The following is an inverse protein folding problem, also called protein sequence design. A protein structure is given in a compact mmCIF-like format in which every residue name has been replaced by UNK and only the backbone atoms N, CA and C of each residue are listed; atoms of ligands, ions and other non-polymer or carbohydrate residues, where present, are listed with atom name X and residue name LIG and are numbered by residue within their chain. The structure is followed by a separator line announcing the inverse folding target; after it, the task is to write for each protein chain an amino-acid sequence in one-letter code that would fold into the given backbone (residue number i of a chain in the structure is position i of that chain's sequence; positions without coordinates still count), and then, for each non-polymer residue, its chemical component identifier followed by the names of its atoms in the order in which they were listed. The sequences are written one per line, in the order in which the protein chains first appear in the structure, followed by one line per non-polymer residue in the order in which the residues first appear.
data_IF_832861943771
#
_entry.id   IF_832861943771
#
_cell.length_a   1.000
_cell.length_b   1.000
_cell.length_c   1.000
_cell.angle_alpha   90.00
_cell.angle_beta   90.00
_cell.angle_gamma   90.00
#
_symmetry.space_group_name_H-M   'P 1'
#
loop_
_entity.id
_entity.type
_entity.pdbx_description
1 polymer ?
#
# COMPACT_ATOMS: atom_id res chain seq x y z
N UNK A 1 15.19 36.30 0.08
CA UNK A 1 16.34 35.51 -1.03
C UNK A 1 17.20 34.15 -0.39
N UNK A 2 16.96 33.23 -0.85
CA UNK A 2 17.22 32.35 -0.21
C UNK A 2 18.86 32.44 -0.21
N UNK A 3 20.19 32.33 0.72
CA UNK A 3 21.10 32.45 0.25
C UNK A 3 21.34 30.94 -0.57
N UNK A 4 22.10 31.36 -1.78
CA UNK A 4 22.51 30.80 -2.81
C UNK A 4 23.84 30.03 -1.98
N UNK A 5 23.64 28.12 -1.88
CA UNK A 5 24.53 27.66 -1.51
C UNK A 5 25.96 28.09 -1.80
N UNK A 6 26.48 28.28 -0.98
CA UNK A 6 28.36 28.31 -1.63
C UNK A 6 28.87 26.89 -1.75
N UNK A 7 29.46 26.47 -2.81
CA UNK A 7 30.28 25.28 -3.02
C UNK A 7 31.32 25.09 -1.87
N UNK A 8 31.47 25.82 -0.96
CA UNK A 8 32.44 25.90 0.33
C UNK A 8 31.43 25.16 1.26
N UNK A 9 30.09 25.63 1.58
CA UNK A 9 29.34 25.33 2.37
C UNK A 9 28.86 23.91 2.02
N UNK A 10 28.92 23.26 0.58
CA UNK A 10 28.83 21.69 0.58
C UNK A 10 29.85 20.96 0.89
N UNK A 11 30.82 21.45 0.45
CA UNK A 11 32.27 20.80 0.70
C UNK A 11 32.29 20.56 2.19
N UNK A 12 32.05 21.71 3.49
CA UNK A 12 32.27 21.58 4.84
C UNK A 12 31.35 20.18 5.23
N UNK A 13 30.21 20.14 4.89
CA UNK A 13 28.84 19.33 5.17
C UNK A 13 28.95 18.05 4.13
N UNK A 14 30.62 17.52 3.84
CA UNK A 14 30.74 16.12 3.01
C UNK A 14 29.98 15.63 1.79
N UNK A 15 29.20 16.97 1.33
CA UNK A 15 28.56 16.08 0.25
C UNK A 15 29.04 15.53 -1.34
N UNK A 16 30.63 16.10 -1.09
CA UNK A 16 31.33 15.66 -2.27
C UNK A 16 31.84 14.30 -2.43
N UNK A 17 31.35 13.41 -0.92
CA UNK A 17 31.86 12.12 -0.41
C UNK A 17 30.88 11.05 -1.28
N UNK A 18 31.59 10.25 -2.19
CA UNK A 18 30.99 8.53 -2.59
C UNK A 18 30.83 7.50 -1.95
N UNK A 19 30.84 6.63 -3.22
CA UNK A 19 31.45 5.21 -2.42
C UNK A 19 32.36 4.42 -2.73
N UNK A 20 33.03 4.11 -2.65
CA UNK A 20 34.06 2.87 -2.93
C UNK A 20 34.33 2.95 -4.45
N UNK A 21 34.84 2.71 -5.51
CA UNK A 21 35.22 2.23 -6.81
C UNK A 21 34.81 1.27 -7.31
N UNK A 22 34.51 0.36 -6.57
CA UNK A 22 33.98 -1.21 -6.92
C UNK A 22 32.32 -1.20 -6.73
N UNK A 23 31.54 -0.18 -6.18
CA UNK A 23 30.30 -0.41 -5.90
C UNK A 23 29.38 0.98 -6.95
N UNK A 24 30.44 1.58 -7.78
CA UNK A 24 29.99 2.75 -8.90
C UNK A 24 28.88 2.02 -9.55
N UNK A 25 28.18 2.84 -9.96
CA UNK A 25 27.34 2.92 -11.58
C UNK A 25 27.73 3.75 -12.27
N UNK A 26 28.24 2.78 -13.66
CA UNK A 26 29.25 3.95 -14.58
C UNK A 26 28.42 5.04 -15.15
N UNK A 27 26.91 4.67 -14.73
CA UNK A 27 26.06 5.83 -15.39
C UNK A 27 26.11 7.13 -14.67
N UNK A 28 27.05 7.28 -13.61
CA UNK A 28 27.47 8.19 -12.75
C UNK A 28 28.57 9.17 -13.42
N UNK A 29 28.87 8.30 -14.10
CA UNK A 29 30.45 9.13 -14.53
C UNK A 29 30.69 10.51 -15.01
N UNK A 30 29.51 10.84 -15.36
CA UNK A 30 29.45 12.68 -15.66
C UNK A 30 29.46 13.44 -14.44
N UNK A 31 29.03 12.91 -13.51
CA UNK A 31 29.05 13.74 -11.87
C UNK A 31 29.88 13.76 -10.97
N UNK A 32 30.80 12.29 -11.57
CA UNK A 32 32.23 12.03 -10.50
C UNK A 32 33.47 12.95 -11.18
N UNK A 33 33.71 13.87 -9.88
CA UNK A 33 34.98 14.45 -10.85
C UNK A 33 36.49 13.52 -10.67
N UNK A 34 36.66 13.02 -9.44
CA UNK A 34 37.71 12.10 -9.90
C UNK A 34 38.16 10.96 -8.27
N UNK A 35 38.97 9.91 -8.18
CA UNK A 35 38.99 9.19 -7.47
C UNK A 35 40.22 9.48 -6.23
N UNK A 36 39.78 9.05 -5.26
CA UNK A 36 40.98 10.01 -4.05
C UNK A 36 40.81 8.64 -2.75
N UNK A 37 41.77 7.72 -2.58
CA UNK A 37 41.92 6.52 -1.72
C UNK A 37 40.90 5.32 -2.10
N UNK A 38 40.74 5.46 -3.27
CA UNK A 38 39.68 4.37 -3.47
C UNK A 38 38.06 4.62 -3.54
N UNK A 39 37.93 5.96 -3.03
CA UNK A 39 36.40 5.96 -2.80
C UNK A 39 36.48 7.47 -4.14
N UNK A 40 34.90 7.47 -4.33
CA UNK A 40 34.92 8.68 -5.73
C UNK A 40 34.04 9.94 -4.93
N UNK A 41 34.97 10.70 -5.41
CA UNK A 41 34.61 12.59 -5.38
C UNK A 41 33.45 12.95 -6.17
N UNK A 42 32.40 13.37 -5.73
CA UNK A 42 31.05 13.96 -6.75
C UNK A 42 31.85 15.63 -7.25
N UNK A 43 31.11 16.07 -8.10
CA UNK A 43 31.36 17.56 -8.68
C UNK A 43 30.85 18.03 -7.90
N UNK A 44 30.88 19.37 -7.17
CA UNK A 44 30.39 19.90 -6.13
C UNK A 44 29.50 21.15 -7.51
N UNK A 45 30.30 21.36 -7.87
CA UNK A 45 29.83 22.27 -9.30
C UNK A 45 28.67 22.14 -9.91
N UNK A 46 28.58 20.89 -10.43
CA UNK A 46 27.55 19.83 -10.68
C UNK A 46 25.89 19.39 -10.04
N UNK A 47 26.31 19.41 -8.39
CA UNK A 47 25.64 19.24 -7.37
C UNK A 47 24.95 20.87 -7.43
N UNK A 48 25.99 21.80 -7.37
CA UNK A 48 25.30 23.28 -7.32
C UNK A 48 24.28 23.50 -8.06
N UNK A 49 24.43 23.26 -9.79
CA UNK A 49 23.44 23.95 -10.92
C UNK A 49 22.18 23.01 -10.71
N UNK A 50 22.65 21.35 -10.46
CA UNK A 50 21.39 20.44 -10.38
C UNK A 50 20.23 20.79 -9.47
N UNK A 51 21.04 21.03 -8.14
CA UNK A 51 20.32 21.73 -6.96
C UNK A 51 19.49 22.92 -7.29
N UNK A 52 19.87 23.62 -8.08
CA UNK A 52 19.14 25.41 -8.57
C UNK A 52 18.02 24.48 -9.39
N UNK A 53 18.43 24.03 -10.48
CA UNK A 53 17.43 23.82 -11.27
C UNK A 53 16.17 22.73 -10.62
N UNK A 54 16.60 22.00 -9.65
CA UNK A 54 16.06 21.07 -8.57
C UNK A 54 14.48 22.23 -7.69
N UNK A 55 15.65 22.77 -7.45
CA UNK A 55 14.68 24.24 -6.62
C UNK A 55 13.85 24.73 -7.41
N UNK A 56 13.76 24.96 -8.11
CA UNK A 56 13.63 26.07 -9.34
C UNK A 56 11.89 25.31 -9.57
N UNK A 57 12.09 24.08 -9.54
CA UNK A 57 10.81 23.29 -10.48
C UNK A 57 10.29 23.01 -8.93
N UNK A 58 11.14 22.83 -7.99
CA UNK A 58 9.91 21.90 -6.13
C UNK A 58 9.12 23.56 -5.86
N UNK A 59 9.88 24.61 -6.44
CA UNK A 59 9.11 25.95 -5.96
C UNK A 59 8.11 26.19 -7.05
N UNK A 60 8.24 26.21 -8.23
CA UNK A 60 6.98 25.72 -9.10
C UNK A 60 5.84 24.85 -8.66
N UNK A 61 6.07 23.45 -8.36
CA UNK A 61 4.99 22.45 -7.68
C UNK A 61 4.37 23.16 -6.74
N UNK A 62 5.20 23.86 -5.55
CA UNK A 62 4.56 24.20 -4.04
C UNK A 62 3.81 25.42 -4.63
N UNK A 63 4.02 26.42 -5.37
CA UNK A 63 3.42 27.61 -5.90
C UNK A 63 1.60 26.86 -6.56
N UNK A 64 1.86 25.66 -7.28
CA UNK A 64 0.86 25.26 -7.56
C UNK A 64 -0.32 24.78 -7.10
N UNK A 65 0.00 24.06 -5.56
CA UNK A 65 -0.57 23.99 -4.44
C UNK A 65 -0.47 22.37 -4.55
N UNK A 66 0.64 21.52 -5.46
CA UNK A 66 0.55 20.21 -4.94
C UNK A 66 1.22 19.70 -4.14
N UNK A 67 1.13 18.34 -3.38
CA UNK A 67 1.99 18.17 -2.06
C UNK A 67 3.11 17.35 -2.89
N UNK A 68 4.40 17.66 -2.04
CA UNK A 68 5.41 17.14 -2.63
C UNK A 68 5.97 15.56 -1.38
N UNK A 69 6.04 14.46 -2.07
CA UNK A 69 6.30 13.49 -0.78
C UNK A 69 7.67 13.08 -0.49
N UNK A 70 8.19 13.30 0.80
CA UNK A 70 9.56 12.99 0.94
C UNK A 70 9.42 11.49 1.33
N UNK A 71 10.83 10.84 0.79
CA UNK A 71 10.87 9.28 1.04
C UNK A 71 12.37 9.05 1.44
N UNK A 72 12.86 8.72 2.69
CA UNK A 72 13.89 8.83 2.69
C UNK A 72 13.79 7.35 4.45
N UNK A 73 13.67 5.83 4.47
CA UNK A 73 14.00 4.67 5.52
C UNK A 73 15.56 4.69 5.83
N UNK A 74 16.21 5.50 5.13
CA UNK A 74 17.98 5.43 5.53
C UNK A 74 17.85 6.11 7.18
N UNK A 75 18.76 5.07 8.33
CA UNK A 75 18.83 6.03 9.56
C UNK A 75 19.06 7.02 10.12
N UNK A 76 20.28 7.62 8.80
CA UNK A 76 20.57 8.99 9.11
C UNK A 76 19.89 10.25 8.31
N UNK A 77 19.06 9.48 7.47
CA UNK A 77 17.82 10.77 7.04
C UNK A 77 16.69 10.54 8.25
N UNK A 78 16.18 10.05 8.58
CA UNK A 78 14.74 9.87 8.80
C UNK A 78 14.55 10.65 9.71
N UNK A 79 15.33 10.93 10.68
CA UNK A 79 14.95 12.30 11.69
C UNK A 79 15.31 13.63 11.10
N UNK A 80 16.36 13.80 9.97
CA UNK A 80 16.21 14.61 9.49
C UNK A 80 15.61 15.35 8.59
N UNK A 81 14.88 14.38 7.99
CA UNK A 81 13.73 14.71 6.61
C UNK A 81 12.01 15.24 7.96
N UNK A 82 12.20 14.27 8.58
CA UNK A 82 10.55 14.30 9.47
C UNK A 82 10.81 15.75 9.94
N UNK A 83 12.17 16.27 10.35
CA UNK A 83 12.22 17.35 11.33
C UNK A 83 11.89 18.76 10.23
N UNK A 84 12.54 18.48 9.16
CA UNK A 84 12.61 20.11 8.27
C UNK A 84 11.32 19.56 7.31
N UNK A 85 11.06 18.93 6.56
CA UNK A 85 10.03 18.68 6.20
C UNK A 85 8.47 18.90 6.65
N UNK A 86 8.46 18.51 7.97
CA UNK A 86 7.19 18.67 8.87
C UNK A 86 7.22 20.24 8.95
N UNK A 87 7.65 21.24 9.23
CA UNK A 87 8.17 22.38 9.33
C UNK A 87 7.47 23.14 8.20
N UNK A 88 7.36 22.72 7.30
CA UNK A 88 7.01 23.21 5.44
C UNK A 88 5.56 22.78 5.40
N UNK A 89 5.18 21.77 6.35
CA UNK A 89 3.75 20.96 6.46
C UNK A 89 3.60 20.25 4.78
N UNK A 90 4.88 19.87 4.10
CA UNK A 90 5.04 18.52 3.39
C UNK A 90 4.94 17.30 4.04
N UNK A 91 4.20 16.26 2.60
CA UNK A 91 4.01 15.05 3.14
C UNK A 91 5.37 14.27 3.14
N UNK A 92 5.64 13.32 4.31
CA UNK A 92 7.32 12.32 4.28
C UNK A 92 6.78 10.94 4.69
N UNK A 93 7.87 9.99 4.11
CA UNK A 93 7.85 8.99 4.89
C UNK A 93 9.27 8.39 5.41
N UNK A 94 9.20 8.14 6.40
CA UNK A 94 10.87 7.66 7.09
C UNK A 94 10.90 6.54 7.78
N UNK A 95 9.84 5.46 7.67
CA UNK A 95 9.75 4.23 8.41
C UNK A 95 10.08 3.34 7.18
N UNK A 96 8.83 2.76 6.83
CA UNK A 96 8.55 1.54 5.40
C UNK A 96 7.87 2.40 4.64
N UNK A 97 8.24 2.28 3.22
CA UNK A 97 7.74 2.32 1.72
C UNK A 97 6.82 0.85 1.73
N UNK A 98 5.37 1.22 2.10
CA UNK A 98 4.90 0.09 1.48
C UNK A 98 4.94 -0.07 0.05
N UNK A 99 5.05 -1.43 -0.22
CA UNK A 99 4.37 -1.76 -2.00
C UNK A 99 2.96 -0.95 -2.31
N UNK A 100 2.64 -0.61 -3.62
CA UNK A 100 1.52 -0.40 -3.68
C UNK A 100 1.13 1.63 -3.46
N UNK A 101 1.67 1.88 -2.65
CA UNK A 101 1.62 3.47 -1.89
C UNK A 101 0.60 4.23 -2.67
N UNK A 102 1.83 4.85 -3.60
CA UNK A 102 0.98 5.80 -5.25
C UNK A 102 0.37 4.59 -6.12
N UNK A 103 0.85 3.81 -6.53
CA UNK A 103 -0.02 2.86 -7.39
C UNK A 103 -1.32 1.86 -7.17
N UNK A 104 -1.44 1.71 -5.57
CA UNK A 104 -2.62 1.37 -5.19
C UNK A 104 -2.74 2.57 -4.24
N UNK A 105 -3.35 3.65 -4.11
CA UNK A 105 -3.63 4.86 -3.43
C UNK A 105 -4.97 5.24 -2.54
N UNK A 106 -5.79 4.16 -3.54
CA UNK A 106 -7.21 3.97 -2.96
C UNK A 106 -7.31 3.03 -1.95
N UNK A 107 -6.44 1.93 -1.84
CA UNK A 107 -6.44 0.99 -0.34
C UNK A 107 -5.85 1.37 0.67
N UNK A 108 -4.36 2.75 0.35
CA UNK A 108 -4.01 3.47 1.47
C UNK A 108 -4.80 4.28 2.02
N UNK A 109 -5.29 5.10 1.48
CA UNK A 109 -6.06 6.10 1.75
C UNK A 109 -7.47 5.40 2.74
N UNK A 110 -7.68 3.79 2.51
CA UNK A 110 -9.03 2.98 3.40
C UNK A 110 -8.12 2.97 4.66
N UNK A 111 -6.48 2.56 4.76
CA UNK A 111 -5.92 2.20 5.88
C UNK A 111 -5.60 3.72 6.81
N UNK A 112 -5.34 4.91 6.28
CA UNK A 112 -5.21 5.98 6.30
C UNK A 112 -6.58 7.00 7.27
N UNK A 113 -8.01 6.23 6.63
CA UNK A 113 -9.26 6.16 7.03
C UNK A 113 -9.14 5.67 8.25
N UNK A 114 -9.25 4.35 8.34
CA UNK A 114 -9.29 3.55 9.09
C UNK A 114 -8.38 4.52 10.71
N UNK A 115 -7.41 5.07 10.48
CA UNK A 115 -6.54 5.72 11.42
C UNK A 115 -7.58 6.40 11.76
N UNK A 116 -7.74 8.20 11.31
CA UNK A 116 -9.06 9.04 11.34
C UNK A 116 -10.32 8.02 12.23
N UNK A 117 -10.73 6.88 11.81
CA UNK A 117 -12.02 6.34 12.33
C UNK A 117 -11.25 5.49 14.32
N UNK A 118 -10.54 5.60 14.43
CA UNK A 118 -9.36 5.03 15.77
C UNK A 118 -9.42 6.15 16.53
N UNK A 119 -9.48 7.26 15.92
CA UNK A 119 -9.06 8.79 16.59
C UNK A 119 -10.66 9.48 17.20
N UNK A 120 -11.66 9.30 15.96
CA UNK A 120 -12.89 9.43 16.22
C UNK A 120 -13.66 8.66 17.85
N UNK A 121 -13.35 7.18 17.49
CA UNK A 121 -14.01 6.45 18.39
C UNK A 121 -13.48 6.77 19.92
N UNK A 122 -12.12 7.26 19.86
CA UNK A 122 -11.71 7.47 21.29
C UNK A 122 -11.81 8.58 21.74
N UNK A 123 -12.49 9.95 20.74
CA UNK A 123 -12.83 10.86 21.14
C UNK A 123 -14.64 10.60 21.93
N UNK A 124 -15.12 9.69 21.01
CA UNK A 124 -16.24 9.81 21.12
C UNK A 124 -16.94 8.50 22.24
N UNK A 125 -15.80 8.36 22.94
CA UNK A 125 -16.03 7.50 24.05
C UNK A 125 -16.44 6.15 23.75
N UNK A 126 -16.64 5.74 22.94
CA UNK A 126 -17.02 4.19 22.07
C UNK A 126 -15.57 3.45 22.21
N UNK A 127 -14.25 3.47 21.92
CA UNK A 127 -13.40 3.05 22.73
C UNK A 127 -13.14 2.34 24.51
N UNK A 128 -14.00 2.92 24.75
CA UNK A 128 -13.81 2.30 26.38
C UNK A 128 -15.12 1.56 26.20
N UNK A 129 -16.24 1.48 25.45
CA UNK A 129 -17.10 -0.37 25.53
C UNK A 129 -16.27 -1.58 25.11
N UNK A 130 -15.05 -1.11 24.31
CA UNK A 130 -14.28 -2.67 24.24
C UNK A 130 -13.45 -3.29 25.16
N UNK A 131 -13.55 -4.29 25.45
CA UNK A 131 -12.75 -4.57 26.11
C UNK A 131 -11.41 -4.91 26.24
N UNK A 132 -10.28 -5.09 27.09
CA UNK A 132 -8.97 -4.35 27.26
C UNK A 132 -7.85 -5.38 26.20
N UNK A 133 -8.66 -6.19 25.82
CA UNK A 133 -8.07 -7.13 24.94
C UNK A 133 -8.13 -6.18 23.43
N UNK A 134 -9.05 -5.93 23.24
CA UNK A 134 -9.34 -5.49 21.58
C UNK A 134 -8.74 -4.05 21.74
N UNK A 135 -8.87 -3.21 22.98
CA UNK A 135 -8.40 -1.60 23.37
C UNK A 135 -7.38 -1.55 22.95
N UNK A 136 -6.12 -2.98 23.34
CA UNK A 136 -4.86 -3.02 23.09
C UNK A 136 -4.73 -3.70 21.87
N UNK A 137 -5.60 -4.29 21.39
CA UNK A 137 -5.06 -4.30 19.57
C UNK A 137 -5.28 -2.64 18.56
N UNK A 138 -6.36 -2.59 18.94
CA UNK A 138 -6.81 -1.24 18.43
C UNK A 138 -5.50 -0.30 18.81
N UNK A 139 -5.59 -0.27 19.98
CA UNK A 139 -3.82 0.89 20.08
C UNK A 139 -2.96 0.63 19.07
N UNK A 140 -2.77 -0.54 19.29
CA UNK A 140 -1.23 -1.66 18.65
C UNK A 140 -1.50 -0.85 17.21
N UNK A 141 -2.36 -1.47 16.67
CA UNK A 141 -2.59 -0.64 15.13
C UNK A 141 -2.53 0.79 14.89
N UNK A 142 -3.35 1.47 15.68
CA UNK A 142 -3.25 3.09 15.44
C UNK A 142 -1.75 3.45 15.80
N UNK A 143 -0.67 2.67 16.52
CA UNK A 143 0.26 3.00 16.77
C UNK A 143 0.85 3.03 15.76
N UNK A 144 0.96 1.78 14.99
CA UNK A 144 1.56 0.83 14.03
C UNK A 144 1.20 2.17 12.42
N UNK A 145 -0.06 2.08 12.27
CA UNK A 145 -0.59 3.43 11.16
C UNK A 145 -0.01 4.96 11.44
N UNK A 146 0.01 5.26 12.38
CA UNK A 146 0.78 6.36 12.79
C UNK A 146 2.19 6.68 12.31
N UNK A 147 3.21 5.84 13.00
CA UNK A 147 4.64 5.80 12.16
C UNK A 147 4.77 5.36 11.29
N UNK A 148 3.46 4.96 10.68
CA UNK A 148 4.16 4.37 9.02
C UNK A 148 2.99 5.53 8.14
N UNK A 149 2.34 5.94 8.34
CA UNK A 149 1.55 6.69 7.43
C UNK A 149 0.87 8.35 7.95
N UNK A 150 1.31 8.58 9.18
CA UNK A 150 0.90 9.69 10.00
C UNK A 150 0.95 11.07 9.15
N UNK A 151 2.19 11.57 8.72
CA UNK A 151 2.37 12.35 7.87
C UNK A 151 1.53 12.48 6.57
N UNK A 152 0.89 11.05 5.71
CA UNK A 152 -0.05 11.22 4.88
C UNK A 152 -1.72 11.53 5.11
N UNK A 153 -1.67 11.63 6.21
CA UNK A 153 -3.06 11.79 6.72
C UNK A 153 -4.23 12.63 5.77
N UNK A 154 -3.12 13.80 6.04
CA UNK A 154 -4.02 14.57 5.16
C UNK A 154 -3.81 14.80 3.63
N UNK A 155 -3.56 13.96 2.89
CA UNK A 155 -2.93 13.60 2.03
C UNK A 155 -4.45 12.85 0.45
N UNK A 156 -5.47 14.00 -0.12
CA UNK A 156 -6.64 13.21 -0.30
C UNK A 156 -6.24 12.96 -2.12
N UNK A 157 -5.25 13.41 -2.52
CA UNK A 157 -4.64 13.09 -3.92
C UNK A 157 -2.92 12.52 -3.56
N UNK A 158 -2.97 11.93 -5.03
CA UNK A 158 -1.45 11.40 -5.31
C UNK A 158 -0.87 12.79 -5.36
N UNK A 159 0.35 12.55 -4.88
CA UNK A 159 1.60 13.82 -4.85
C UNK A 159 1.91 14.21 -5.99
N UNK A 160 2.41 15.67 -6.23
CA UNK A 160 2.94 16.74 -7.02
C UNK A 160 3.94 15.58 -7.90
N UNK A 161 4.82 15.63 -7.01
CA UNK A 161 6.51 15.00 -7.22
C UNK A 161 6.55 14.33 -6.18
N UNK A 162 7.67 13.18 -6.25
CA UNK A 162 8.64 12.75 -5.12
C UNK A 162 9.94 13.42 -4.86
N UNK A 163 10.19 13.33 -3.92
CA UNK A 163 11.76 13.63 -3.19
C UNK A 163 12.04 12.26 -2.92
N UNK A 164 13.24 11.41 -2.98
CA UNK A 164 13.82 10.52 -2.44
C UNK A 164 15.50 10.56 -1.94
N UNK A 165 15.45 10.33 -0.78
CA UNK A 165 16.95 9.89 0.00
C UNK A 165 17.19 9.00 -0.44
N UNK A 166 18.44 8.39 -1.46
CA UNK A 166 18.79 7.34 -2.00
C UNK A 166 17.95 6.61 -2.66
N UNK A 167 17.87 6.19 -3.96
CA UNK A 167 17.66 6.04 -4.87
C UNK A 167 17.28 4.18 -5.21
N UNK A 168 18.42 4.10 -4.64
CA UNK A 168 18.98 2.27 -4.45
C UNK A 168 18.49 1.57 -3.75
N UNK A 169 17.76 2.18 -1.97
CA UNK A 169 17.58 1.53 -1.07
C UNK A 169 15.80 1.55 -1.40
N UNK A 170 15.34 2.76 -1.80
CA UNK A 170 13.66 3.57 -2.21
C UNK A 170 13.42 2.87 -3.62
N UNK A 171 14.19 1.84 -4.14
CA UNK A 171 13.45 1.53 -5.78
C UNK A 171 12.08 1.68 -5.85
N UNK A 172 11.34 0.67 -4.99
CA UNK A 172 9.68 0.48 -5.31
C UNK A 172 9.44 1.67 -5.22
N UNK A 173 9.68 3.02 -4.29
CA UNK A 173 9.27 4.37 -4.54
C UNK A 173 9.31 5.09 -5.96
N UNK A 174 10.72 4.59 -6.34
CA UNK A 174 11.24 5.02 -7.70
C UNK A 174 10.49 4.53 -9.03
N UNK A 175 10.22 3.15 -8.99
CA UNK A 175 9.45 2.34 -10.36
C UNK A 175 7.51 2.59 -9.89
N UNK A 176 7.32 2.90 -8.83
CA UNK A 176 5.61 3.14 -8.27
C UNK A 176 5.84 4.72 -8.91
N UNK A 177 6.61 5.44 -8.69
CA UNK A 177 6.42 7.00 -9.19
C UNK A 177 6.88 7.30 -10.93
N UNK A 178 7.39 6.45 -11.23
CA UNK A 178 8.01 6.24 -12.92
C UNK A 178 6.23 5.55 -13.77
N UNK A 179 6.09 4.52 -13.10
CA UNK A 179 4.50 4.22 -13.22
C UNK A 179 3.33 5.00 -13.54
N UNK A 180 3.51 6.01 -12.82
CA UNK A 180 2.26 6.87 -12.61
C UNK A 180 2.53 8.58 -13.22
N UNK A 181 3.63 8.44 -13.70
CA UNK A 181 4.40 9.89 -14.67
C UNK A 181 4.40 11.01 -13.24
N UNK A 182 4.78 10.50 -12.15
CA UNK A 182 5.06 11.47 -10.84
C UNK A 182 6.37 11.69 -11.23
N UNK A 183 6.71 13.45 -11.24
CA UNK A 183 8.26 13.76 -11.78
C UNK A 183 9.09 13.12 -9.82
N UNK A 184 10.12 12.48 -10.60
CA UNK A 184 11.06 12.75 -9.43
C UNK A 184 12.28 13.56 -9.47
N UNK A 185 12.48 13.79 -7.80
CA UNK A 185 13.72 14.63 -7.27
C UNK A 185 13.98 13.11 -6.17
N UNK A 186 15.52 13.49 -6.94
CA UNK A 186 16.06 12.56 -5.92
C UNK A 186 17.62 12.79 -5.36
N UNK A 187 18.35 12.78 -4.35
CA UNK A 187 19.50 12.42 -3.86
C UNK A 187 20.35 11.25 -4.46
N UNK A 188 21.21 11.41 -5.14
CA UNK A 188 22.07 10.24 -5.73
C UNK A 188 23.08 9.96 -5.74
N UNK A 189 23.88 9.20 -5.04
CA UNK A 189 25.18 8.85 -5.13
C UNK A 189 25.61 8.49 -6.09
N UNK A 190 27.13 7.31 -6.50
CA UNK A 190 27.69 7.12 -7.42
C UNK A 190 27.52 5.85 -7.38
N UNK A 191 26.82 5.25 -6.38
CA UNK A 191 26.23 4.15 -6.78
C UNK A 191 24.76 3.43 -7.19
N UNK A 192 24.16 4.91 -7.74
CA UNK A 192 22.81 5.00 -8.06
C UNK A 192 22.85 4.89 -9.85
N UNK A 193 22.09 4.34 -10.30
CA UNK A 193 21.66 4.86 -11.53
C UNK A 193 20.59 6.37 -11.75
N UNK A 194 21.72 7.38 -12.66
CA UNK A 194 20.72 8.90 -13.01
C UNK A 194 19.90 8.78 -13.41
N UNK A 195 19.54 7.42 -14.49
CA UNK A 195 18.55 7.89 -15.41
C UNK A 195 17.12 7.58 -15.26
N UNK A 196 16.84 7.21 -14.14
CA UNK A 196 15.20 6.89 -13.77
C UNK A 196 15.02 8.21 -12.38
N UNK A 197 15.48 9.19 -13.02
CA UNK A 197 15.16 10.58 -12.17
C UNK A 197 15.04 11.84 -12.92
N UNK A 198 14.57 12.53 -12.46
CA UNK A 198 14.04 13.23 -13.82
C UNK A 198 14.75 14.52 -13.22
N UNK A 199 14.85 15.09 -11.85
CA UNK A 199 15.92 15.96 -11.15
C UNK A 199 17.05 15.55 -10.48
N UNK A 200 18.07 15.06 -10.65
CA UNK A 200 18.91 14.18 -10.07
C UNK A 200 19.92 15.23 -9.20
N UNK A 201 20.27 15.09 -7.93
CA UNK A 201 20.89 15.73 -7.30
C UNK A 201 22.02 14.86 -6.55
N UNK A 202 23.34 15.19 -7.53
CA UNK A 202 24.47 14.20 -7.28
C UNK A 202 25.19 14.80 -5.26
N UNK A 203 24.89 13.79 -4.77
CA UNK A 203 24.65 14.07 -3.46
C UNK A 203 25.39 12.80 -2.52
N UNK A 204 25.94 13.01 -1.80
CA UNK A 204 26.37 11.99 0.04
C UNK A 204 25.18 11.77 0.01
N UNK A 205 24.47 10.48 0.12
CA UNK A 205 23.09 10.15 1.14
C UNK A 205 23.56 9.15 2.21
N UNK A 206 24.63 8.84 2.54
CA UNK A 206 25.25 8.30 4.04
C UNK A 206 25.58 9.24 4.86
N UNK A 207 25.94 10.50 4.83
CA UNK A 207 26.23 11.07 5.86
C UNK A 207 25.32 12.35 5.93
N UNK A 208 24.59 12.09 7.21
CA UNK A 208 23.62 13.35 8.05
C UNK A 208 23.73 14.26 7.85
N UNK A 209 25.31 15.15 7.80
CA UNK A 209 25.47 16.66 7.26
C UNK A 209 25.11 16.93 5.72
N UNK A 210 25.49 15.76 5.38
CA UNK A 210 25.03 15.92 3.58
C UNK A 210 23.70 16.27 3.39
N UNK A 211 22.95 15.05 3.93
CA UNK A 211 21.69 15.21 3.71
C UNK A 211 21.08 15.94 4.50
N UNK A 212 21.04 17.15 6.04
CA UNK A 212 20.41 17.78 6.44
C UNK A 212 21.24 18.94 5.47
N UNK A 213 22.05 19.51 4.86
CA UNK A 213 22.37 20.77 3.71
C UNK A 213 21.69 20.59 2.51
N UNK A 214 21.19 19.59 2.26
CA UNK A 214 20.31 19.70 0.66
C UNK A 214 18.84 19.59 1.36
N UNK A 215 18.68 18.87 2.18
CA UNK A 215 16.89 19.32 2.70
C UNK A 215 16.42 20.80 3.07
N UNK A 216 17.90 21.42 4.14
CA UNK A 216 17.66 22.38 4.05
C UNK A 216 17.18 23.28 2.89
N UNK A 217 18.15 23.85 2.44
CA UNK A 217 17.70 24.31 1.23
C UNK A 217 16.56 23.63 0.00
N UNK A 218 16.19 22.25 0.05
CA UNK A 218 15.21 21.96 -0.50
C UNK A 218 13.87 22.29 0.04
N UNK A 219 13.55 22.14 1.20
CA UNK A 219 12.64 22.80 2.20
C UNK A 219 12.38 24.19 2.28
N UNK A 220 13.44 25.09 1.98
CA UNK A 220 13.29 26.39 2.05
C UNK A 220 13.33 26.92 0.44
N UNK A 221 13.40 26.45 -0.29
CA UNK A 221 12.72 26.84 -1.74
C UNK A 221 11.33 26.59 -1.89
N UNK A 222 11.09 25.66 -1.37
CA UNK A 222 9.30 25.23 -1.28
C UNK A 222 8.55 25.88 -0.23
N UNK A 223 9.28 26.59 1.15
CA UNK A 223 8.35 27.51 1.96
C UNK A 223 8.61 29.06 0.99
N UNK A 224 9.33 28.98 0.10
CA UNK A 224 9.29 30.42 -0.58
C UNK A 224 8.12 30.41 -1.94
N UNK A 225 7.78 29.12 -2.29
CA UNK A 225 6.92 28.61 -2.94
C UNK A 225 5.31 28.86 -2.44
N UNK A 226 5.78 28.40 -1.40
CA UNK A 226 4.05 28.42 -0.70
C UNK A 226 4.02 29.58 -0.10
N UNK A 227 4.78 30.62 -0.02
CA UNK A 227 4.60 32.34 0.09
C UNK A 227 4.10 32.63 -0.78
N UNK A 228 5.04 32.99 -1.88
CA UNK A 228 4.19 32.72 -3.25
C UNK A 228 3.15 33.34 -3.85
N UNK A 229 2.40 31.74 -3.22
CA UNK A 229 1.21 31.14 -3.51
C UNK A 229 0.14 31.84 -2.09
N UNK A 230 0.98 31.75 -1.32
CA UNK A 230 -0.38 33.02 -0.31
C UNK A 230 -0.73 34.22 -0.50
N UNK A 231 0.65 35.18 -0.62
CA UNK A 231 0.44 36.19 -1.29
C UNK A 231 -0.25 36.26 -2.69
N UNK A 232 0.07 35.50 -3.48
CA UNK A 232 -0.96 35.44 -5.36
C UNK A 232 -2.39 35.71 -4.35
N UNK A 233 -2.92 34.78 -3.68
CA UNK A 233 -4.10 34.25 -2.87
C UNK A 233 -4.39 35.49 -2.35
N UNK A 234 -3.78 36.40 -2.06
CA UNK A 234 -4.43 37.64 -0.87
C UNK A 234 -4.51 38.69 -2.01
N UNK A 235 -3.61 38.75 -3.06
CA UNK A 235 -3.42 39.43 -3.73
C UNK A 235 -5.28 39.57 -5.02
N UNK A 236 -5.24 38.14 -5.34
CA UNK A 236 -6.37 37.75 -6.00
C UNK A 236 -7.78 37.98 -5.09
N UNK A 237 -7.62 38.28 -4.30
CA UNK A 237 -9.05 38.60 -2.81
C UNK A 237 -9.08 40.05 -2.70
N UNK A 238 -7.90 40.84 -2.52
CA UNK A 238 -7.71 42.18 -2.43
C UNK A 238 -8.67 42.89 -3.90
N UNK A 239 -7.82 42.64 -4.93
CA UNK A 239 -8.10 42.76 -5.85
C UNK A 239 -9.76 42.71 -6.30
N UNK A 240 -10.37 41.94 -5.67
CA UNK A 240 -12.02 41.38 -5.84
C UNK A 240 -12.53 42.06 -4.92
N UNK A 241 -12.77 42.98 -4.20
CA UNK A 241 -13.14 44.09 -2.93
C UNK A 241 -13.23 44.93 -3.67
N UNK A 242 -12.36 45.92 -4.70
CA UNK A 242 -12.75 47.29 -5.65
C UNK A 242 -13.21 47.62 -6.47
N UNK A 243 -13.61 46.30 -6.71
CA UNK A 243 -14.95 46.26 -8.46
C UNK A 243 -16.44 46.37 -8.15
N UNK A 244 -16.56 46.42 -6.83
CA UNK A 244 -17.87 46.74 -6.25
C UNK A 244 -18.74 48.57 -6.39
N UNK A 245 -17.94 49.37 -6.53
CA UNK A 245 -18.62 50.58 -6.45
C UNK A 245 -18.15 51.52 -7.84
N UNK A 246 -18.96 50.89 -8.77
CA UNK A 246 -19.67 51.61 -10.25
C UNK A 246 -20.83 50.79 -11.20
N UNK A 247 -21.37 50.31 -10.80
CA UNK A 247 -22.80 50.51 -11.24
C UNK A 247 -23.88 49.61 -10.93
N UNK A 248 -24.67 50.29 -10.32
CA UNK A 248 -26.04 49.78 -9.98
C UNK A 248 -26.71 51.32 -11.18
N UNK A 249 -27.14 50.34 -12.41
CA UNK A 249 -28.56 50.44 -13.17
C UNK A 249 -28.09 49.83 -14.02
N UNK A 250 -29.22 48.43 -14.63
CA UNK A 250 -29.87 47.79 -15.03
C UNK A 250 -30.50 46.23 -15.16
N UNK A 251 -31.57 46.39 -14.60
CA UNK A 251 -32.26 45.44 -14.19
C UNK A 251 -32.49 44.29 -14.68
N UNK A 252 -32.57 43.11 -14.12
CA UNK A 252 -32.07 41.54 -14.47
C UNK A 252 -33.26 40.74 -15.76
N UNK A 253 -32.37 40.15 -15.98
CA UNK A 253 -33.19 38.32 -16.55
C UNK A 253 -32.41 37.81 -17.51
N UNK A 254 -32.06 36.69 -17.32
CA UNK A 254 -31.50 35.32 -17.85
C UNK A 254 -30.90 34.54 -17.69
N UNK A 255 -30.01 34.74 -16.27
CA UNK A 255 -29.42 33.89 -15.85
C UNK A 255 -29.70 32.98 -14.67
N UNK A 256 -31.16 33.02 -14.05
CA UNK A 256 -31.80 32.27 -13.27
C UNK A 256 -32.41 30.70 -14.59
N UNK A 257 -32.63 30.31 -16.05
CA UNK A 257 -32.66 29.75 -16.55
C UNK A 257 -31.84 28.37 -16.71
N UNK A 258 -30.42 28.77 -16.65
CA UNK A 258 -28.99 27.34 -16.56
C UNK A 258 -29.01 26.82 -15.58
N UNK A 259 -29.42 27.29 -14.54
CA UNK A 259 -28.96 27.05 -13.03
C UNK A 259 -30.14 25.66 -12.27
N UNK A 260 -30.93 25.96 -12.68
CA UNK A 260 -31.99 24.92 -12.22
C UNK A 260 -32.07 23.78 -13.27
N UNK A 261 -31.62 23.79 -14.45
CA UNK A 261 -31.80 23.04 -15.36
C UNK A 261 -30.28 21.64 -14.87
N UNK A 262 -28.94 22.43 -14.17
CA UNK A 262 -28.05 21.84 -13.80
C UNK A 262 -27.97 21.36 -12.11
N UNK A 263 -28.53 21.46 -11.73
CA UNK A 263 -28.73 20.70 -10.14
C UNK A 263 -29.96 19.44 -10.42
N UNK A 264 -30.69 19.48 -11.13
CA UNK A 264 -31.81 18.25 -11.53
C UNK A 264 -31.00 17.26 -11.63
N UNK A 265 -29.72 17.44 -12.35
CA UNK A 265 -29.24 16.21 -13.16
C UNK A 265 -28.20 15.66 -12.30
N UNK A 266 -27.78 16.15 -11.18
CA UNK A 266 -26.63 15.66 -10.47
C UNK A 266 -26.59 14.82 -9.03
N UNK A 267 -28.19 15.07 -8.14
CA UNK A 267 -28.57 14.84 -7.06
C UNK A 267 -30.04 13.25 -7.53
N UNK A 268 -29.74 12.94 -8.45
CA UNK A 268 -30.62 11.77 -8.71
C UNK A 268 -30.00 10.57 -9.74
N UNK A 269 -28.50 10.81 -9.73
CA UNK A 269 -28.02 9.55 -10.23
C UNK A 269 -26.94 8.70 -9.02
N UNK A 270 -26.91 9.18 -8.48
CA UNK A 270 -26.12 8.42 -6.72
C UNK A 270 -26.88 7.94 -5.72
N UNK A 271 -27.96 8.33 -5.61
CA UNK A 271 -29.40 8.06 -4.60
C UNK A 271 -29.95 6.62 -5.27
N UNK A 272 -30.22 6.48 -6.72
CA UNK A 272 -30.79 5.13 -7.47
C UNK A 272 -29.62 4.29 -7.22
N UNK A 273 -28.57 4.20 -7.36
CA UNK A 273 -27.85 3.15 -7.09
C UNK A 273 -27.70 3.00 -5.70
N UNK A 274 -27.62 2.89 -4.56
CA UNK A 274 -27.65 2.59 -3.44
C UNK A 274 -29.34 2.52 -2.51
N UNK A 275 -30.45 2.75 -3.41
CA UNK A 275 -31.84 2.25 -3.07
C UNK A 275 -31.43 0.62 -3.97
N UNK A 276 -31.44 0.82 -4.92
CA UNK A 276 -31.18 -0.62 -5.79
C UNK A 276 -30.72 -1.79 -4.44
N UNK A 277 -29.19 -1.62 -4.28
CA UNK A 277 -28.49 -2.55 -3.57
C UNK A 277 -29.22 -2.69 -1.93
N UNK A 278 -30.01 -2.22 -1.71
CA UNK A 278 -30.85 -2.80 -0.17
C UNK A 278 -32.01 -3.40 -0.49
N UNK A 279 -32.65 -2.69 -1.65
CA UNK A 279 -33.91 -4.09 -1.68
C UNK A 279 -33.82 -5.34 -2.27
N UNK A 280 -32.86 -5.98 -2.20
CA UNK A 280 -33.00 -7.53 -1.91
C UNK A 280 -32.69 -8.25 -1.65
N UNK A 281 -32.51 -7.66 0.36
CA UNK A 281 -32.68 -8.63 1.48
C UNK A 281 -33.72 -8.08 2.49
N UNK A 282 -34.76 -8.22 2.56
CA UNK A 282 -35.49 -7.89 3.72
C UNK A 282 -37.29 -8.49 3.36
N UNK A 283 -37.33 -9.71 2.77
CA UNK A 283 -38.40 -10.16 3.11
C UNK A 283 -37.91 -11.61 2.81
N UNK A 284 -38.91 -12.62 3.37
CA UNK A 284 -39.67 -13.19 4.59
C UNK A 284 -39.04 -13.57 5.78
N UNK A 285 -39.37 -13.35 7.21
CA UNK A 285 -39.67 -14.45 8.07
C UNK A 285 -40.19 -13.69 9.37
N UNK A 286 -41.02 -14.27 10.51
CA UNK A 286 -41.19 -15.71 10.50
C UNK A 286 -42.93 -15.74 11.34
N UNK A 287 -43.69 -16.88 11.00
CA UNK A 287 -43.85 -17.20 12.52
C UNK A 287 -44.77 -18.90 12.49
N UNK A 288 -43.65 -19.86 13.06
CA UNK A 288 -43.74 -20.87 14.23
C UNK A 288 -45.48 -21.53 14.52
N UNK A 289 -45.42 -21.96 14.54
CA UNK A 289 -46.20 -22.90 15.67
C UNK A 289 -45.40 -24.60 16.34
N UNK A 290 -45.26 -24.86 17.28
CA UNK A 290 -45.17 -25.98 18.21
C UNK A 290 -46.82 -26.28 18.36
N UNK A 291 -47.50 -27.31 19.00
CA UNK A 291 -46.72 -28.40 19.78
C UNK A 291 -46.70 -29.92 19.80
N UNK A 292 -46.23 -30.82 20.37
CA UNK A 292 -46.49 -31.18 22.43
C UNK A 292 -45.29 -32.20 22.65
N UNK A 293 -45.08 -32.26 23.68
CA UNK A 293 -44.25 -33.34 24.53
C UNK A 293 -45.14 -34.41 24.64
N UNK A 294 -44.49 -35.71 24.85
CA UNK A 294 -44.81 -37.15 25.58
C UNK A 294 -43.52 -38.24 25.87
N UNK A 295 -43.28 -38.40 27.06
CA UNK A 295 -42.13 -38.88 27.17
C UNK A 295 -42.11 -40.67 27.49
N UNK A 296 -41.60 -41.31 26.98
CA UNK A 296 -41.20 -42.53 27.27
C UNK A 296 -40.34 -43.90 26.33
N UNK A 297 -39.35 -44.02 26.36
CA UNK A 297 -38.62 -44.88 27.14
C UNK A 297 -38.26 -46.28 26.37
N UNK A 298 -37.18 -46.89 25.85
CA UNK A 298 -36.53 -48.37 25.70
C UNK A 298 -37.00 -48.63 24.68
N UNK A 299 -36.28 -48.69 23.38
CA UNK A 299 -35.19 -50.07 23.53
C UNK A 299 -33.86 -49.69 22.61
N UNK A 300 -32.84 -49.85 22.76
CA UNK A 300 -31.75 -50.31 21.81
C UNK A 300 -32.21 -50.79 20.36
N UNK A 301 -31.61 -50.31 18.72
CA UNK A 301 -30.31 -50.75 18.60
C UNK A 301 -29.29 -49.39 17.70
N UNK A 302 -28.49 -49.31 18.31
CA UNK A 302 -27.05 -48.06 17.90
C UNK A 302 -26.59 -49.24 16.25
N UNK A 303 -26.26 -47.94 15.36
CA UNK A 303 -25.51 -48.51 14.24
C UNK A 303 -24.43 -46.85 14.48
N UNK A 304 -23.47 -47.23 14.67
CA UNK A 304 -22.35 -46.14 14.74
C UNK A 304 -22.48 -45.16 13.84
N UNK A 305 -22.11 -43.67 14.00
CA UNK A 305 -21.77 -42.49 13.43
C UNK A 305 -20.29 -42.70 13.30
N UNK A 306 -19.65 -43.51 11.90
CA UNK A 306 -18.23 -42.97 11.53
C UNK A 306 -17.62 -42.11 12.27
N UNK A 307 -16.02 -42.32 12.20
CA UNK A 307 -15.25 -41.00 12.57
C UNK A 307 -14.92 -40.60 11.28
N UNK A 308 -14.68 -39.22 11.22
CA UNK A 308 -13.71 -38.68 9.90
C UNK A 308 -12.62 -39.19 10.30
N UNK A 309 -12.14 -39.57 8.77
CA UNK A 309 -10.71 -39.87 8.70
C UNK A 309 -9.91 -38.74 8.14
N UNK A 310 -8.69 -38.66 8.62
CA UNK A 310 -7.78 -37.59 8.18
C UNK A 310 -7.08 -37.78 6.75
N UNK A 311 -7.72 -37.45 5.63
CA UNK A 311 -7.30 -38.20 4.40
C UNK A 311 -6.24 -37.29 3.83
N UNK A 312 -5.60 -36.78 4.28
CA UNK A 312 -3.89 -35.73 4.27
C UNK A 312 -2.71 -36.89 3.87
N UNK A 313 -3.31 -38.08 4.70
CA UNK A 313 -2.14 -39.40 4.53
C UNK A 313 -2.01 -39.77 3.38
N UNK A 314 -3.19 -39.78 2.40
CA UNK A 314 -3.09 -40.06 0.63
C UNK A 314 -2.02 -39.03 0.21
N UNK A 315 -0.94 -39.38 -0.40
CA UNK A 315 0.01 -39.02 -0.99
C UNK A 315 -0.94 -38.26 -2.22
N UNK A 316 -0.34 -36.51 -2.31
CA UNK A 316 -1.57 -35.96 -3.36
C UNK A 316 -2.75 -34.60 -2.82
N UNK A 317 -3.53 -35.43 -1.66
CA UNK A 317 -4.41 -35.17 -1.25
C UNK A 317 -3.64 -33.69 -0.27
N UNK A 318 -3.99 -33.02 -0.32
CA UNK A 318 -3.45 -31.44 -0.13
C UNK A 318 -4.77 -31.20 1.14
N UNK A 319 -4.80 -30.36 2.10
CA UNK A 319 -5.77 -29.79 3.07
C UNK A 319 -7.00 -29.64 2.74
N UNK A 320 -6.91 -28.27 1.51
CA UNK A 320 -7.93 -28.05 1.08
C UNK A 320 -8.36 -28.95 0.07
N UNK A 321 -8.08 -30.20 -0.96
CA UNK A 321 -8.48 -31.47 -1.39
C UNK A 321 -9.55 -32.45 -0.41
N UNK A 322 -8.67 -32.63 0.56
CA UNK A 322 -8.96 -33.17 1.78
C UNK A 322 -10.84 -32.15 2.43
N UNK A 323 -10.69 -31.14 2.43
CA UNK A 323 -11.98 -30.48 2.87
C UNK A 323 -12.88 -30.67 1.78
N UNK A 324 -12.63 -30.32 0.51
CA UNK A 324 -13.31 -30.90 -0.84
C UNK A 324 -14.35 -31.75 -0.61
N UNK A 325 -13.37 -33.19 -0.65
CA UNK A 325 -13.84 -33.97 -0.16
C UNK A 325 -14.73 -34.70 0.85
N UNK A 326 -14.42 -33.96 2.14
CA UNK A 326 -15.09 -34.04 2.90
C UNK A 326 -16.54 -33.70 2.81
N UNK A 327 -16.47 -31.99 2.44
CA UNK A 327 -17.89 -31.45 1.76
C UNK A 327 -18.63 -32.03 0.63
N UNK A 328 -18.15 -33.06 0.09
CA UNK A 328 -18.67 -34.05 -1.22
C UNK A 328 -19.28 -35.03 -0.21
N UNK A 329 -19.23 -35.53 1.09
CA UNK A 329 -19.50 -36.33 1.40
C UNK A 329 -18.23 -38.23 1.20
N UNK A 330 -17.32 -37.86 0.74
CA UNK A 330 -16.04 -39.00 1.49
C UNK A 330 -15.37 -38.28 2.22
N UNK A 331 -15.42 -38.81 3.29
CA UNK A 331 -15.02 -38.07 4.61
C UNK A 331 -13.85 -38.97 5.22
N UNK A 332 -14.21 -40.69 4.84
CA UNK A 332 -13.63 -42.03 5.59
C UNK A 332 -12.48 -42.00 4.36
N UNK A 333 -11.36 -42.79 4.68
CA UNK A 333 -10.64 -44.16 3.94
C UNK A 333 -11.29 -45.04 2.78
N UNK A 334 -12.60 -45.48 3.70
CA UNK A 334 -13.42 -46.52 3.00
C UNK A 334 -14.34 -45.85 1.88
N UNK A 335 -15.10 -44.45 1.84
CA UNK A 335 -15.57 -43.85 1.18
C UNK A 335 -14.25 -43.53 -0.38
N UNK A 336 -13.53 -43.16 0.28
CA UNK A 336 -12.37 -42.87 -0.79
C UNK A 336 -11.78 -43.81 -1.49
N UNK A 337 -11.65 -45.11 -1.28
CA UNK A 337 -11.63 -46.38 -1.98
C UNK A 337 -12.22 -46.58 -2.33
N UNK A 338 -13.94 -46.80 -2.17
CA UNK A 338 -14.84 -47.07 -3.17
C UNK A 338 -14.97 -46.31 -4.45
N UNK A 339 -14.84 -44.59 -4.28
CA UNK A 339 -14.72 -43.98 -5.73
C UNK A 339 -13.91 -44.41 -6.69
N UNK A 340 -14.12 -43.55 -7.78
CA UNK A 340 -13.60 -43.47 -9.35
C UNK A 340 -13.23 -42.37 -9.27
N UNK A 341 -11.28 -42.49 -9.74
CA UNK A 341 -10.73 -40.95 -9.97
C UNK A 341 -11.58 -40.03 -10.81
N UNK A 342 -12.36 -40.30 -11.81
CA UNK A 342 -13.03 -39.26 -12.22
C UNK A 342 -14.38 -38.63 -11.74
N UNK A 343 -14.61 -39.15 -10.63
CA UNK A 343 -15.66 -38.61 -10.16
C UNK A 343 -14.95 -37.65 -8.44
N UNK A 344 -13.73 -38.24 -8.40
CA UNK A 344 -12.86 -37.71 -7.48
C UNK A 344 -12.68 -35.96 -8.04
N UNK A 345 -11.64 -36.26 -9.71
CA UNK A 345 -11.97 -35.10 -10.11
C UNK A 345 -12.81 -34.10 -10.24
N UNK A 346 -13.74 -34.75 -10.94
CA UNK A 346 -15.10 -33.83 -11.01
C UNK A 346 -15.75 -32.76 -9.73
N UNK A 347 -15.27 -33.67 -8.78
CA UNK A 347 -15.56 -33.31 -7.45
C UNK A 347 -14.80 -31.99 -7.09
N UNK A 348 -13.05 -32.36 -7.39
CA UNK A 348 -12.44 -31.00 -6.97
C UNK A 348 -12.09 -29.99 -7.56
N UNK A 349 -13.00 -30.10 -8.82
CA UNK A 349 -12.98 -29.50 -10.15
C UNK A 349 -14.37 -28.77 -9.65
N UNK A 350 -15.67 -28.81 -9.55
CA UNK A 350 -16.53 -28.18 -9.12
C UNK A 350 -16.04 -27.27 -7.43
N UNK A 351 -15.51 -28.07 -6.49
CA UNK A 351 -14.77 -27.42 -5.84
C UNK A 351 -14.13 -26.04 -5.72
N UNK A 352 -13.12 -26.25 -6.42
CA UNK A 352 -12.50 -24.97 -7.08
C UNK A 352 -11.35 -25.46 -8.42
N UNK A 353 -11.79 -24.51 -9.71
CA UNK A 353 -10.41 -24.54 -10.49
C UNK A 353 -9.50 -24.68 -10.88
N UNK A 354 -8.72 -23.90 -9.48
CA UNK A 354 -7.02 -23.94 -8.95
C UNK A 354 -6.92 -25.39 -8.91
N UNK A 355 -7.85 -26.62 -8.59
CA UNK A 355 -8.03 -28.13 -8.36
C UNK A 355 -7.86 -28.79 -9.76
N UNK A 356 -8.02 -28.32 -11.04
CA UNK A 356 -8.66 -29.06 -11.63
C UNK A 356 -6.99 -29.99 -12.45
N UNK A 357 -5.82 -29.52 -11.94
CA UNK A 357 -4.25 -29.83 -12.02
C UNK A 357 -3.99 -31.08 -11.67
N UNK A 358 -4.84 -31.29 -10.55
CA UNK A 358 -4.63 -32.80 -9.40
C UNK A 358 -4.73 -34.06 -10.17
N UNK A 359 -4.21 -35.02 -10.36
CA UNK A 359 -4.22 -36.18 -10.31
C UNK A 359 -4.59 -37.37 -9.69
N UNK A 360 -5.99 -37.58 -9.32
CA UNK A 360 -6.52 -38.16 -8.32
C UNK A 360 -6.83 -40.06 -8.45
N UNK A 361 -5.32 -40.59 -9.83
CA UNK A 361 -6.07 -41.81 -10.38
C UNK A 361 -4.75 -42.83 -8.99
N UNK A 362 -4.25 -42.21 -8.54
CA UNK A 362 -3.65 -42.88 -7.15
C UNK A 362 -4.31 -42.84 -6.22
N UNK A 363 -5.34 -42.19 -5.19
CA UNK A 363 -6.02 -41.84 -4.32
C UNK A 363 -7.03 -42.85 -3.65
N UNK A 364 -7.95 -43.49 -4.51
CA UNK A 364 -8.35 -44.58 -4.17
C UNK A 364 -7.47 -46.19 -4.07
N UNK A 365 -6.72 -46.10 -4.35
CA UNK A 365 -5.62 -47.64 -4.23
C UNK A 365 -5.04 -47.52 -2.66
N UNK A 366 -4.72 -46.42 -2.40
CA UNK A 366 -3.70 -45.34 -1.13
C UNK A 366 -5.00 -45.49 0.13
N UNK A 367 -6.34 -44.92 -0.49
CA UNK A 367 -7.39 -44.76 0.40
C UNK A 367 -7.69 -46.00 1.19
N UNK A 368 -7.71 -47.29 -0.16
CA UNK A 368 -7.68 -48.77 0.67
C UNK A 368 -7.03 -49.25 1.31
N UNK A 369 -5.28 -48.87 0.92
CA UNK A 369 -4.36 -49.38 2.27
C UNK A 369 -4.43 -48.79 3.24
N UNK A 370 -4.45 -47.75 3.43
CA UNK A 370 -5.29 -46.70 4.83
C UNK A 370 -6.58 -47.63 5.27
N UNK A 371 -7.65 -47.85 4.69
CA UNK A 371 -8.45 -48.44 5.50
C UNK A 371 -8.91 -49.67 6.05
N UNK A 372 -8.15 -50.70 4.86
CA UNK A 372 -7.45 -51.89 5.62
C UNK A 372 -6.09 -51.50 6.70
N UNK A 373 -5.77 -50.73 7.34
CA UNK A 373 -5.00 -50.53 8.44
C UNK A 373 -3.30 -50.78 8.04
N UNK A 374 -3.08 -51.08 6.48
CA UNK A 374 -1.82 -51.58 6.09
C UNK A 374 -1.03 -50.35 6.53
N UNK A 375 -0.69 -49.45 6.54
CA UNK A 375 -0.17 -48.71 7.08
C UNK A 375 1.96 -48.84 6.42
N UNK A 376 2.56 -49.90 6.66
CA UNK A 376 3.95 -50.15 6.34
C UNK A 376 3.70 -50.17 5.12
N UNK A 377 3.00 -50.90 4.13
CA UNK A 377 2.92 -51.54 3.17
C UNK A 377 2.21 -50.11 2.03
N UNK A 378 1.41 -49.05 2.50
CA UNK A 378 1.09 -48.08 1.80
C UNK A 378 2.80 -46.69 2.23
N UNK A 379 3.32 -46.99 3.41
CA UNK A 379 4.84 -46.21 3.19
C UNK A 379 5.58 -47.03 2.36
N UNK A 380 5.58 -47.51 1.64
CA UNK A 380 6.47 -48.62 0.82
C UNK A 380 6.15 -48.13 -0.53
N UNK A 381 5.09 -48.29 -0.72
CA UNK A 381 4.29 -47.88 -2.14
C UNK A 381 4.69 -46.51 -2.25
N UNK A 382 4.37 -45.63 -0.86
CA UNK A 382 4.63 -44.07 -1.40
C UNK A 382 6.31 -44.00 -1.65
N UNK A 383 7.03 -44.58 -0.92
CA UNK A 383 8.53 -43.84 -0.90
C UNK A 383 8.94 -44.63 -2.72
N UNK A 384 8.23 -45.70 -2.71
CA UNK A 384 8.58 -46.25 -4.21
C UNK A 384 8.11 -45.41 -5.37
N UNK A 385 6.79 -45.07 -5.35
CA UNK A 385 6.12 -44.69 -6.18
C UNK A 385 6.95 -42.82 -6.30
N UNK A 386 7.20 -42.50 -5.56
CA UNK A 386 8.18 -41.30 -5.23
C UNK A 386 9.69 -41.28 -6.17
N UNK A 387 9.81 -42.33 -6.45
CA UNK A 387 11.34 -43.53 -6.63
C UNK A 387 11.33 -43.45 -8.55
N UNK A 388 9.81 -43.12 -9.39
CA UNK A 388 9.81 -42.86 -10.53
C UNK A 388 9.76 -44.33 -10.90
N UNK A 389 9.06 -45.16 -10.53
CA UNK A 389 8.35 -45.97 -11.44
C UNK A 389 6.59 -46.14 -11.24
N UNK A 390 6.12 -46.19 -12.26
CA UNK A 390 4.56 -45.82 -12.47
C UNK A 390 3.74 -46.92 -12.34
#
# INVERSE_FOLDING_TARGET
MAKKVEVKDLLEAGVHFGHLTRKWNPNMAPYIYMERNGIHVINLYKTAAKLEEANEALKKIAASGRKILFVATKKQAKDIVAEKVAKVNMPYITERWPGGMLTNFVTIRKAVKKMASIDRMKKDGTFNTLSKKERLQVDRLRAKLEKNLGSISEMTRLPGALFVVDTMREHIAVKEALKLNIPIFAMVDTNSDPREIDFLIPSNDDASKSIEIIMREVTDAIAEGLTERKSEKQSDREGNDDDTDEQVVRAPRAKKAIKAVKQEADDKTEDEVVVAVEENLAAEAPVAEKPVKAKATSTETKEPKTKADDLTKVEGVGPKAAEALANAGLATFAELAKSNPDDIKEILTAASSRMAHLDPTSWPKQAKMAADGEWDKLKTWQDNAKGGVA
#
